data_IF_925969268901
#
_entry.id   IF_925969268901
#
_cell.length_a   1.000
_cell.length_b   1.000
_cell.length_c   1.000
_cell.angle_alpha   90.00
_cell.angle_beta   90.00
_cell.angle_gamma   90.00
#
_symmetry.space_group_name_H-M   'P 1'
#
loop_
_entity.id
_entity.type
_entity.pdbx_description
1 polymer ?
#
# COMPACT_ATOMS: atom_id res chain seq x y z
N UNK A 1 -6.66 7.13 12.76
CA UNK A 1 -7.14 6.96 11.15
C UNK A 1 -7.13 5.53 10.76
N UNK A 2 -6.63 4.54 11.54
CA UNK A 2 -6.60 3.16 11.28
C UNK A 2 -7.79 2.47 10.58
N UNK A 3 -9.18 3.20 11.15
CA UNK A 3 -10.35 2.35 10.97
C UNK A 3 -11.27 2.74 9.19
N UNK A 4 -10.06 3.71 8.63
CA UNK A 4 -10.23 4.41 7.19
C UNK A 4 -9.89 3.70 6.14
N UNK A 5 -8.79 3.31 6.70
CA UNK A 5 -7.98 2.41 5.40
C UNK A 5 -7.67 1.35 5.54
N UNK A 6 -8.38 0.35 6.12
CA UNK A 6 -8.23 -1.37 6.67
C UNK A 6 -7.26 -2.18 5.24
N UNK A 7 -7.59 -1.95 4.10
CA UNK A 7 -6.99 -2.50 3.16
C UNK A 7 -5.64 -2.68 2.57
N UNK A 8 -5.47 -1.07 3.28
CA UNK A 8 -3.96 -0.44 2.56
C UNK A 8 -3.51 -0.28 3.78
N UNK A 9 -3.81 -0.39 4.98
CA UNK A 9 -2.97 -0.79 6.20
C UNK A 9 -2.29 -2.57 6.20
N UNK A 10 -3.44 -3.43 5.43
CA UNK A 10 -3.40 -4.96 5.60
C UNK A 10 -2.17 -4.86 4.11
N UNK A 11 -2.07 -4.15 3.41
CA UNK A 11 -0.63 -4.19 2.29
C UNK A 11 0.18 -4.19 2.96
N UNK A 12 0.35 -2.92 3.75
CA UNK A 12 1.88 -2.08 3.84
C UNK A 12 1.86 -2.58 5.56
N UNK A 13 1.21 -3.51 6.15
CA UNK A 13 1.49 -3.90 7.24
C UNK A 13 2.12 -5.35 7.13
N UNK A 14 1.47 -6.54 6.30
CA UNK A 14 1.47 -7.36 5.85
C UNK A 14 2.33 -7.86 4.47
N UNK A 15 1.90 -7.41 3.64
CA UNK A 15 3.14 -7.87 2.20
C UNK A 15 4.07 -7.03 1.95
N UNK A 16 4.24 -5.77 2.40
CA UNK A 16 5.03 -4.62 2.77
C UNK A 16 5.61 -4.84 3.95
N UNK A 17 5.41 -5.26 5.34
CA UNK A 17 6.26 -5.59 6.52
C UNK A 17 7.18 -5.99 6.65
N UNK A 18 7.88 -6.23 7.52
CA UNK A 18 9.45 -7.03 8.01
C UNK A 18 9.56 -7.91 7.38
N UNK A 19 8.51 -8.92 7.28
CA UNK A 19 8.71 -10.01 6.57
C UNK A 19 8.66 -10.10 5.04
N UNK A 20 8.83 -9.12 4.66
CA UNK A 20 8.06 -8.80 2.80
C UNK A 20 8.91 -9.71 1.84
N UNK A 21 10.04 -10.35 2.38
CA UNK A 21 10.75 -11.22 1.30
C UNK A 21 10.00 -12.91 1.44
N UNK A 22 9.19 -13.00 2.39
CA UNK A 22 8.26 -14.14 2.10
C UNK A 22 7.17 -13.54 0.83
N UNK A 23 6.85 -12.54 0.91
CA UNK A 23 5.78 -12.45 -0.31
C UNK A 23 6.96 -11.85 -1.93
N UNK A 24 7.92 -11.02 -1.81
CA UNK A 24 8.82 -10.78 -2.91
C UNK A 24 10.09 -10.14 -2.92
N UNK A 25 10.94 -9.56 -3.44
CA UNK A 25 11.90 -8.20 -3.19
C UNK A 25 11.22 -6.89 -4.05
N UNK A 26 10.83 -7.55 -5.10
CA UNK A 26 10.54 -5.68 -5.04
C UNK A 26 8.63 -5.83 -5.40
N UNK A 27 8.22 -4.42 -5.39
CA UNK A 27 7.08 -3.64 -5.41
C UNK A 27 6.20 -4.66 -6.17
N UNK A 28 6.74 -4.97 -7.45
CA UNK A 28 6.35 -5.71 -8.72
C UNK A 28 6.07 -7.09 -8.32
N UNK A 29 6.25 -7.58 -7.70
CA UNK A 29 6.90 -9.06 -7.21
C UNK A 29 5.82 -9.13 -5.89
N UNK A 30 6.04 -8.32 -5.20
CA UNK A 30 4.91 -8.35 -3.58
C UNK A 30 3.57 -8.17 -4.00
N UNK A 31 3.20 -7.02 -5.18
CA UNK A 31 1.66 -7.09 -5.66
C UNK A 31 1.40 -8.20 -6.49
N UNK A 32 2.17 -9.12 -7.24
CA UNK A 32 2.16 -9.89 -7.78
C UNK A 32 1.42 -11.63 -6.49
N UNK A 33 1.86 -11.27 -5.29
CA UNK A 33 2.02 -12.64 -4.53
C UNK A 33 0.21 -11.72 -3.81
N UNK A 34 0.02 -10.46 -4.16
CA UNK A 34 -1.40 -10.18 -2.99
C UNK A 34 -2.26 -9.91 -4.16
N UNK A 35 -2.42 -10.16 -5.72
CA UNK A 35 -3.11 -10.37 -6.57
C UNK A 35 -3.29 -12.15 -6.73
N UNK A 36 -2.38 -12.88 -6.12
CA UNK A 36 -2.79 -14.27 -5.87
C UNK A 36 -3.47 -14.68 -4.74
N UNK A 37 -2.87 -14.10 -3.56
CA UNK A 37 -3.55 -14.67 -2.28
C UNK A 37 -4.96 -14.09 -1.88
N UNK A 38 -5.33 -12.40 -2.81
CA UNK A 38 -6.68 -11.90 -2.00
C UNK A 38 -7.87 -11.92 -3.45
N UNK A 39 -8.90 -11.73 -2.65
CA UNK A 39 -10.10 -11.52 -3.17
C UNK A 39 -10.52 -10.59 -4.18
N UNK A 40 -11.04 -10.25 -5.55
CA UNK A 40 -11.39 -9.07 -6.14
C UNK A 40 -11.81 -8.06 -5.25
N UNK A 41 -12.52 -8.35 -4.37
CA UNK A 41 -13.64 -7.47 -3.45
C UNK A 41 -12.65 -6.72 -2.47
N UNK A 42 -11.30 -7.41 -2.10
CA UNK A 42 -10.01 -6.38 -1.30
C UNK A 42 -9.72 -5.98 -2.39
N UNK A 43 -9.00 -5.95 -3.98
CA UNK A 43 -8.66 -5.28 -4.97
C UNK A 43 -9.81 -4.04 -5.03
N UNK A 44 -11.35 -4.26 -5.31
CA UNK A 44 -11.86 -3.16 -5.29
C UNK A 44 -11.51 -1.84 -4.05
N UNK A 45 -11.75 -2.26 -2.88
CA UNK A 45 -11.21 -1.78 -1.85
C UNK A 45 -9.78 -1.32 -1.57
N UNK A 46 -9.05 -1.70 -1.92
CA UNK A 46 -7.37 -1.53 -1.95
C UNK A 46 -7.52 -0.27 -3.07
N UNK A 47 -8.09 -0.26 -3.98
CA UNK A 47 -8.22 0.75 -5.11
C UNK A 47 -8.86 1.77 -4.85
N UNK A 48 -9.73 2.25 -4.28
CA UNK A 48 -10.57 2.97 -3.64
C UNK A 48 -9.78 3.37 -2.80
N UNK A 49 -9.38 2.31 -1.91
CA UNK A 49 -9.09 3.16 -0.59
C UNK A 49 -7.47 4.16 -0.50
N UNK A 50 -6.59 3.63 -1.82
CA UNK A 50 -5.84 4.17 -2.45
C UNK A 50 -6.21 5.53 -3.49
N UNK A 51 -6.45 5.40 -4.03
CA UNK A 51 -7.37 6.25 -4.58
C UNK A 51 -8.07 7.71 -4.27
N UNK A 52 -8.42 7.43 -3.07
CA UNK A 52 -8.94 8.86 -1.82
C UNK A 52 -7.98 9.42 -1.56
N UNK A 53 -6.14 8.22 -1.03
CA UNK A 53 -5.35 8.64 -0.46
C UNK A 53 -4.46 9.76 -1.47
N UNK A 54 -4.47 9.06 -2.64
CA UNK A 54 -3.83 10.15 -3.80
C UNK A 54 -4.10 11.07 -4.36
N UNK A 55 -5.60 11.46 -3.97
CA UNK A 55 -6.62 12.31 -3.91
C UNK A 55 -6.36 13.73 -2.90
N UNK A 56 -5.66 13.34 -1.97
CA UNK A 56 -4.91 14.16 -1.12
C UNK A 56 -3.78 15.33 -1.96
N UNK A 57 -4.18 16.85 -1.49
CA UNK A 57 -3.32 17.61 -2.45
C UNK A 57 -1.74 17.95 -1.47
N UNK A 58 -1.97 17.52 -0.37
CA UNK A 58 -0.88 17.67 0.66
C UNK A 58 -0.39 16.38 1.12
N UNK A 59 0.98 16.39 0.26
CA UNK A 59 2.40 15.34 0.72
C UNK A 59 2.56 14.94 2.21
N UNK A 60 2.20 16.36 2.79
CA UNK A 60 2.87 15.95 4.14
C UNK A 60 1.58 15.58 5.08
N UNK A 61 -0.12 15.66 4.23
CA UNK A 61 -1.24 15.08 4.82
C UNK A 61 -0.69 13.67 4.85
N UNK A 62 -0.77 12.97 3.46
CA UNK A 62 -0.61 11.88 3.11
C UNK A 62 0.50 11.30 3.74
N UNK A 63 1.77 11.77 4.00
CA UNK A 63 3.29 11.62 4.63
C UNK A 63 2.75 11.04 6.22
N UNK A 64 1.95 11.94 7.17
CA UNK A 64 1.18 11.42 8.12
C UNK A 64 0.61 10.38 8.59
N UNK A 65 -0.22 10.46 7.40
CA UNK A 65 -1.78 9.09 7.70
C UNK A 65 -1.05 8.17 7.31
N UNK A 66 -0.15 7.77 6.15
CA UNK A 66 0.77 6.82 5.81
C UNK A 66 1.73 6.10 6.73
N UNK A 67 2.19 6.82 7.65
CA UNK A 67 2.83 6.83 8.78
C UNK A 67 2.40 6.13 9.83
N UNK A 68 0.81 6.66 10.34
CA UNK A 68 0.37 6.03 11.04
C UNK A 68 -0.75 4.63 10.84
N UNK A 69 -0.73 4.47 9.46
CA UNK A 69 -1.14 3.28 8.68
C UNK A 69 -0.27 2.33 8.73
N UNK A 70 0.67 2.13 8.37
CA UNK A 70 2.25 1.47 8.66
C UNK A 70 2.86 1.05 9.75
N UNK A 71 2.29 1.88 10.75
CA UNK A 71 2.74 1.55 12.29
C UNK A 71 4.31 1.19 12.50
N UNK A 72 5.54 2.03 11.72
CA UNK A 72 6.55 2.03 11.49
C UNK A 72 7.05 0.62 11.00
N UNK A 73 6.43 -0.66 10.37
CA UNK A 73 6.61 -1.50 10.08
C UNK A 73 7.51 -1.71 8.48
N UNK A 74 6.70 -0.22 7.58
CA UNK A 74 7.26 -0.33 6.26
C UNK A 74 7.52 1.49 5.90
N UNK A 75 8.43 1.59 5.06
CA UNK A 75 9.08 2.73 4.36
C UNK A 75 9.19 3.05 3.23
N UNK A 76 8.71 3.65 2.09
CA UNK A 76 8.72 3.01 1.12
C UNK A 76 10.17 4.05 0.33
N UNK A 77 10.37 4.95 1.34
CA UNK A 77 11.93 5.36 1.26
C UNK A 77 13.12 4.44 0.67
N UNK A 78 13.37 3.40 1.31
CA UNK A 78 14.12 2.07 1.59
C UNK A 78 13.90 1.41 -0.26
N UNK A 79 12.98 1.95 -0.49
CA UNK A 79 12.23 1.39 -2.21
C UNK A 79 12.21 2.47 -3.18
N UNK A 80 13.12 3.52 -3.10
CA UNK A 80 12.87 4.48 -3.82
C UNK A 80 12.01 4.74 -4.08
N UNK A 81 10.57 5.10 -3.10
CA UNK A 81 9.70 5.68 -3.34
C UNK A 81 9.31 6.57 -2.30
N UNK A 82 8.45 7.73 -3.04
CA UNK A 82 7.40 8.24 -2.02
C UNK A 82 6.34 7.72 -1.36
N UNK A 83 5.45 8.06 -0.28
CA UNK A 83 4.02 7.35 -0.13
C UNK A 83 3.34 7.66 -1.36
N UNK A 84 3.54 8.64 -1.97
CA UNK A 84 2.64 8.75 -3.00
C UNK A 84 3.17 8.23 -4.21
N UNK A 85 3.70 8.13 -4.69
CA UNK A 85 4.81 7.17 -5.73
C UNK A 85 4.23 5.57 -5.53
N UNK A 86 4.63 5.23 -4.04
CA UNK A 86 4.14 3.82 -4.13
C UNK A 86 3.04 3.51 -4.12
N UNK A 87 2.08 4.12 -3.96
CA UNK A 87 0.38 4.40 -3.78
C UNK A 87 -0.09 4.13 -5.35
N UNK A 88 0.55 4.90 -6.11
CA UNK A 88 0.70 5.03 -7.70
C UNK A 88 0.72 3.53 -8.21
N UNK A 89 1.68 3.11 -8.03
CA UNK A 89 2.48 1.83 -8.46
C UNK A 89 1.44 0.66 -7.88
N UNK A 90 1.21 1.19 -6.58
CA UNK A 90 -0.08 0.00 -5.91
C UNK A 90 -1.17 -0.13 -6.98
N UNK A 91 -1.80 0.98 -7.17
CA UNK A 91 -2.73 1.32 -8.39
C UNK A 91 -2.82 0.69 -9.49
N UNK A 92 -1.91 0.73 -9.95
CA UNK A 92 -1.45 0.32 -11.75
C UNK A 92 -1.50 -1.04 -11.50
N UNK A 93 -0.66 -1.96 -10.48
CA UNK A 93 -0.43 -3.61 -10.18
C UNK A 93 -1.83 -3.88 -9.35
N UNK A 94 -2.96 -3.44 -9.30
CA UNK A 94 -4.33 -4.03 -8.77
C UNK A 94 -5.02 -4.37 -10.29
N UNK A 95 -5.33 -5.67 -10.03
CA UNK A 95 -6.27 -6.21 -11.16
C UNK A 95 -7.30 -5.44 -10.89
N UNK A 96 -8.31 -5.38 -12.14
CA UNK A 96 -9.37 -4.82 -12.48
C UNK A 96 -10.63 -5.77 -11.89
#
# INVERSE_FOLDING_TARGET
MKKKYPDVRLLVVIFFGPDFHIFGESIDEIMASYAETESEYAFRNLKKQASQLLALESDDELNHIMVELAENQFKPASWGETWRSFLQKVVERIPD
#
